data_IF_894066570788
#
_entry.id   IF_894066570788
#
_cell.length_a   1.000
_cell.length_b   1.000
_cell.length_c   1.000
_cell.angle_alpha   90.00
_cell.angle_beta   90.00
_cell.angle_gamma   90.00
#
_symmetry.space_group_name_H-M   'P 1'
#
loop_
_entity.id
_entity.type
_entity.pdbx_description
1 polymer ?
#
# COMPACT_ATOMS: atom_id res chain seq x y z
N UNK A 1 -0.51 32.13 22.08
CA UNK A 1 -0.69 31.39 21.35
C UNK A 1 -0.41 30.05 21.61
N UNK A 2 -1.82 29.25 21.92
CA UNK A 2 -1.80 28.14 22.86
C UNK A 2 -0.78 27.18 22.17
N UNK A 3 -0.37 26.04 22.68
CA UNK A 3 0.14 24.94 22.00
C UNK A 3 -0.73 24.25 22.76
N UNK A 4 -2.06 24.03 21.48
CA UNK A 4 -2.74 23.06 21.53
C UNK A 4 -1.85 21.86 21.06
N UNK A 5 -1.69 20.81 22.57
CA UNK A 5 -0.92 20.28 22.20
C UNK A 5 -1.31 19.44 21.10
N UNK A 6 -0.78 18.68 19.98
CA UNK A 6 -0.78 17.85 18.76
C UNK A 6 -1.04 16.44 19.81
N UNK A 7 -2.52 16.55 19.60
CA UNK A 7 -3.21 14.97 19.79
C UNK A 7 -2.74 14.14 19.17
N UNK A 8 -1.53 13.13 19.31
CA UNK A 8 -1.86 12.18 19.16
C UNK A 8 -3.17 11.11 18.61
N UNK A 9 -3.07 10.41 17.53
CA UNK A 9 -4.13 9.84 17.27
C UNK A 9 -4.19 8.86 18.29
N UNK A 10 -5.32 7.75 18.53
CA UNK A 10 -5.00 6.54 19.33
C UNK A 10 -4.92 5.54 18.26
N UNK A 11 -4.99 4.56 18.56
CA UNK A 11 -4.56 3.35 18.18
C UNK A 11 -5.58 3.05 16.95
N UNK A 12 -6.70 2.94 17.85
CA UNK A 12 -8.16 2.33 17.04
C UNK A 12 -8.56 3.19 15.94
N UNK A 13 -7.61 4.47 15.82
CA UNK A 13 -8.07 5.38 14.64
C UNK A 13 -7.28 5.23 13.41
N UNK A 14 -6.03 5.10 14.45
CA UNK A 14 -4.91 4.52 13.32
C UNK A 14 -5.35 3.44 12.25
N UNK A 15 -5.64 2.40 12.82
CA UNK A 15 -5.84 1.32 12.60
C UNK A 15 -7.63 1.24 11.68
N UNK A 16 -8.17 1.87 12.02
CA UNK A 16 -9.69 2.34 10.74
C UNK A 16 -8.86 3.17 9.91
N UNK A 17 -8.03 4.18 9.93
CA UNK A 17 -7.58 5.07 8.48
C UNK A 17 -6.86 4.16 7.86
N UNK A 18 -5.88 3.04 8.74
CA UNK A 18 -5.75 1.80 7.37
C UNK A 18 -6.76 0.86 6.80
N UNK A 19 -7.69 0.47 7.62
CA UNK A 19 -8.79 -0.74 6.95
C UNK A 19 -9.65 0.57 5.99
N UNK A 20 -9.59 1.32 6.02
CA UNK A 20 -10.28 2.52 4.90
C UNK A 20 -9.73 2.43 3.71
N UNK A 21 -8.09 2.58 4.16
CA UNK A 21 -7.38 2.62 2.87
C UNK A 21 -7.40 1.10 1.64
N UNK A 22 -7.07 -0.26 2.84
CA UNK A 22 -7.48 -1.30 2.43
C UNK A 22 -8.94 -1.59 1.73
N UNK A 23 -9.80 -1.41 1.98
CA UNK A 23 -11.20 -1.35 1.11
C UNK A 23 -11.36 -0.35 0.45
N UNK A 24 -10.60 0.59 0.34
CA UNK A 24 -10.91 1.30 -1.54
C UNK A 24 -9.74 0.44 -2.26
N UNK A 25 -8.90 -0.02 -1.51
CA UNK A 25 -8.02 -0.49 -2.97
C UNK A 25 -8.71 -2.16 -2.94
N UNK A 26 -9.53 -2.74 -2.10
CA UNK A 26 -10.73 -3.78 -2.11
C UNK A 26 -11.54 -3.23 -3.52
N UNK A 27 -12.20 -2.29 -2.88
CA UNK A 27 -13.01 -1.55 -4.21
C UNK A 27 -12.71 -1.55 -5.41
N UNK A 28 -11.35 -0.99 -5.63
CA UNK A 28 -11.01 -0.57 -6.91
C UNK A 28 -11.13 -2.29 -7.35
N UNK A 29 -10.27 -2.72 -7.06
CA UNK A 29 -10.45 -4.64 -7.37
C UNK A 29 -11.19 -5.22 -7.68
N UNK A 30 -12.72 -5.15 -7.12
CA UNK A 30 -13.65 -5.47 -7.11
C UNK A 30 -14.35 -4.90 -8.61
N UNK A 31 -14.37 -3.67 -8.69
CA UNK A 31 -14.55 -3.18 -9.89
C UNK A 31 -13.57 -3.18 -10.81
N UNK A 32 -12.73 -3.60 -10.77
CA UNK A 32 -12.11 -4.01 -12.21
C UNK A 32 -11.99 -5.51 -12.41
N UNK A 33 -11.98 -6.30 -11.50
CA UNK A 33 -12.73 -7.70 -12.04
C UNK A 33 -13.78 -7.51 -12.84
N UNK A 34 -14.68 -6.52 -12.33
CA UNK A 34 -16.07 -6.51 -12.89
C UNK A 34 -16.14 -5.95 -14.27
N UNK A 35 -15.19 -5.38 -14.50
CA UNK A 35 -14.76 -4.38 -15.87
C UNK A 35 -14.28 -5.64 -16.55
N UNK A 36 -12.96 -6.42 -15.93
CA UNK A 36 -12.81 -7.22 -16.79
C UNK A 36 -13.34 -8.51 -17.10
N UNK A 37 -14.66 -9.02 -16.53
CA UNK A 37 -15.37 -10.07 -16.38
C UNK A 37 -16.56 -9.33 -17.49
N UNK A 38 -17.21 -8.39 -17.73
CA UNK A 38 -18.09 -7.48 -18.94
C UNK A 38 -16.90 -7.46 -20.12
N UNK A 39 -15.71 -6.87 -20.11
CA UNK A 39 -15.08 -7.26 -21.33
C UNK A 39 -15.13 -8.99 -21.91
N UNK A 40 -14.60 -9.54 -21.15
CA UNK A 40 -14.62 -10.84 -21.66
C UNK A 40 -15.66 -11.84 -22.07
N UNK A 41 -17.21 -11.06 -21.13
CA UNK A 41 -18.16 -11.31 -21.89
C UNK A 41 -18.73 -10.82 -23.00
N UNK A 42 -18.92 -9.52 -23.38
CA UNK A 42 -18.60 -9.00 -24.50
C UNK A 42 -18.00 -9.45 -25.59
N UNK A 43 -16.47 -9.85 -25.67
CA UNK A 43 -16.19 -10.54 -26.11
C UNK A 43 -16.21 -12.00 -26.61
N UNK A 44 -17.05 -12.87 -25.84
CA UNK A 44 -17.39 -14.25 -25.88
C UNK A 44 -18.89 -14.24 -26.80
N UNK A 45 -19.77 -13.47 -26.61
CA UNK A 45 -20.72 -13.32 -27.05
C UNK A 45 -20.71 -12.71 -28.62
N UNK A 46 -19.78 -12.05 -29.02
CA UNK A 46 -19.19 -11.86 -30.24
C UNK A 46 -18.29 -12.58 -31.02
N UNK A 47 -18.43 -13.49 -30.62
CA UNK A 47 -17.15 -15.10 -30.96
C UNK A 47 -16.19 -14.54 -31.16
N UNK A 48 -15.61 -13.44 -30.46
CA UNK A 48 -13.74 -13.51 -30.88
C UNK A 48 -12.86 -13.41 -29.65
N UNK A 49 -14.12 -14.14 -28.52
CA UNK A 49 -12.83 -14.82 -27.46
C UNK A 49 -12.08 -15.92 -27.70
N UNK A 50 -10.32 -15.72 -27.39
CA UNK A 50 -9.69 -16.36 -28.15
C UNK A 50 -8.85 -16.21 -26.29
N UNK A 51 -9.37 -17.62 -25.69
CA UNK A 51 -9.22 -17.79 -24.12
C UNK A 51 -7.68 -17.91 -24.26
N UNK A 52 -6.67 -18.60 -25.43
CA UNK A 52 -5.43 -18.74 -25.70
C UNK A 52 -4.23 -18.01 -25.32
N UNK A 53 -4.66 -16.53 -25.36
CA UNK A 53 -3.40 -15.92 -25.06
C UNK A 53 -4.13 -14.35 -24.91
N UNK A 54 -4.98 -13.83 -25.95
CA UNK A 54 -5.00 -12.17 -26.25
C UNK A 54 -6.10 -11.38 -24.82
N UNK A 55 -6.79 -12.13 -25.09
CA UNK A 55 -8.00 -10.98 -24.23
C UNK A 55 -7.82 -11.59 -22.99
N UNK A 56 -7.31 -12.69 -22.27
CA UNK A 56 -6.98 -13.27 -20.85
C UNK A 56 -5.96 -12.22 -20.68
N UNK A 57 -4.69 -12.16 -21.35
CA UNK A 57 -3.77 -11.35 -20.73
C UNK A 57 -4.42 -9.68 -20.82
N UNK A 58 -5.24 -8.95 -21.20
CA UNK A 58 -5.59 -7.58 -21.19
C UNK A 58 -6.68 -7.74 -20.08
N UNK A 59 -7.20 -8.50 -19.73
CA UNK A 59 -7.70 -8.91 -18.91
C UNK A 59 -7.26 -8.86 -17.88
N UNK A 60 -6.32 -9.48 -17.23
CA UNK A 60 -5.50 -9.58 -16.45
C UNK A 60 -4.86 -8.24 -16.40
N UNK A 61 -3.82 -8.26 -17.04
CA UNK A 61 -3.18 -6.48 -17.20
C UNK A 61 -4.19 -5.63 -16.58
N UNK A 62 -5.40 -5.14 -16.84
CA UNK A 62 -6.14 -4.32 -16.81
C UNK A 62 -6.34 -4.56 -15.18
N UNK A 63 -6.55 -5.49 -14.28
CA UNK A 63 -6.55 -5.76 -12.99
C UNK A 63 -5.58 -5.43 -12.27
N UNK A 64 -4.16 -5.98 -13.06
CA UNK A 64 -2.79 -6.10 -12.77
C UNK A 64 -2.68 -4.56 -12.57
N UNK A 65 -3.05 -3.94 -13.52
CA UNK A 65 -2.64 -2.14 -12.95
C UNK A 65 -2.83 -1.47 -11.70
N UNK A 66 -4.19 -2.35 -11.12
CA UNK A 66 -4.92 -1.73 -10.35
C UNK A 66 -4.30 -1.18 -8.48
N UNK A 67 -3.46 -2.39 -8.64
CA UNK A 67 -2.50 -2.25 -7.56
C UNK A 67 -1.26 -0.99 -7.64
N UNK A 68 -0.51 -0.78 -8.64
CA UNK A 68 0.40 -0.18 -8.77
C UNK A 68 -0.31 1.65 -9.10
N UNK A 69 -1.39 1.54 -10.07
CA UNK A 69 -2.37 2.94 -9.99
C UNK A 69 -2.65 3.10 -8.69
N UNK A 70 -3.45 2.45 -7.57
CA UNK A 70 -3.82 2.88 -6.58
C UNK A 70 -2.65 3.46 -5.43
N UNK A 71 -1.38 2.79 -5.18
CA UNK A 71 -0.18 3.17 -4.74
C UNK A 71 0.13 4.52 -5.01
N UNK A 72 0.44 5.01 -6.48
CA UNK A 72 0.70 6.10 -6.96
C UNK A 72 -0.59 7.15 -6.74
N UNK A 73 -1.42 6.32 -6.58
CA UNK A 73 -2.79 7.97 -6.28
C UNK A 73 -2.38 8.07 -5.13
N UNK A 74 -2.40 7.11 -3.64
CA UNK A 74 -2.16 7.08 -2.33
C UNK A 74 -0.63 7.85 -2.37
N UNK A 75 0.42 7.64 -2.70
CA UNK A 75 1.88 8.34 -2.85
C UNK A 75 1.80 10.25 -3.15
N UNK A 76 1.21 10.26 -4.03
CA UNK A 76 0.43 11.34 -4.78
C UNK A 76 -0.29 12.43 -3.70
N UNK A 77 -1.40 11.84 -3.09
CA UNK A 77 -2.28 12.54 -1.93
C UNK A 77 -1.38 12.47 -1.00
N UNK A 78 -0.67 11.88 -0.39
CA UNK A 78 0.93 11.99 0.84
C UNK A 78 1.57 13.38 0.57
N UNK A 79 2.11 13.18 -0.93
CA UNK A 79 3.16 14.26 -1.20
C UNK A 79 2.26 15.71 -1.26
N UNK A 80 1.29 15.64 -1.70
CA UNK A 80 0.32 16.87 -2.07
C UNK A 80 -0.34 17.23 -0.64
N UNK A 81 -0.97 16.19 -0.43
CA UNK A 81 -2.17 16.62 0.74
C UNK A 81 -1.46 16.40 2.16
N UNK A 82 -0.36 15.44 2.33
CA UNK A 82 -0.21 14.98 3.50
C UNK A 82 -0.82 14.23 3.87
N UNK A 83 -1.92 13.49 3.53
CA UNK A 83 -2.73 12.10 4.35
C UNK A 83 -3.37 11.14 2.63
N UNK A 84 -3.23 9.67 3.42
CA UNK A 84 -3.84 9.15 2.45
C UNK A 84 -5.16 9.07 2.36
N UNK A 85 -5.65 8.54 1.38
CA UNK A 85 -7.60 8.61 1.73
C UNK A 85 -8.36 8.26 3.11
N UNK A 86 -7.86 7.11 3.51
CA UNK A 86 -8.13 7.01 5.02
C UNK A 86 -8.21 8.01 6.00
N UNK A 87 -7.01 8.07 5.65
CA UNK A 87 -6.22 9.44 6.99
C UNK A 87 -7.15 10.47 7.30
N UNK A 88 -7.39 11.13 5.88
CA UNK A 88 -7.72 12.43 5.23
C UNK A 88 -9.69 12.26 5.55
N UNK A 89 -10.13 10.82 5.32
CA UNK A 89 -11.50 10.43 6.07
C UNK A 89 -11.88 10.75 7.66
N UNK A 90 -10.87 10.44 8.62
CA UNK A 90 -10.73 10.64 9.73
C UNK A 90 -9.89 12.30 10.10
N UNK A 91 -9.95 12.53 9.68
CA UNK A 91 -9.45 14.46 9.65
C UNK A 91 -7.63 13.96 10.22
N UNK A 92 -6.95 12.66 9.50
CA UNK A 92 -5.76 13.07 10.11
C UNK A 92 -5.01 12.84 9.09
N UNK A 93 -3.79 13.90 9.66
CA UNK A 93 -2.36 13.87 8.65
C UNK A 93 -1.23 13.92 8.66
N UNK A 94 -0.35 13.47 7.92
CA UNK A 94 1.30 13.17 8.41
C UNK A 94 1.97 14.68 7.91
N UNK A 95 2.39 14.86 9.36
CA UNK A 95 3.63 16.08 9.23
C UNK A 95 4.70 15.56 8.46
N UNK A 96 5.86 16.12 8.12
CA UNK A 96 6.92 16.20 7.58
C UNK A 96 7.39 16.45 6.27
N UNK A 97 8.42 16.53 5.63
CA UNK A 97 8.91 17.16 4.39
C UNK A 97 8.10 15.88 3.39
N UNK A 98 7.84 16.59 2.49
CA UNK A 98 7.16 15.93 1.22
C UNK A 98 7.22 14.64 0.95
N UNK A 99 8.77 14.70 0.33
CA UNK A 99 9.21 13.24 0.10
C UNK A 99 9.45 12.09 0.91
N UNK A 100 9.60 12.37 2.63
CA UNK A 100 9.03 11.99 3.83
C UNK A 100 7.91 10.99 3.71
N UNK A 101 7.05 11.88 3.66
CA UNK A 101 5.61 11.66 3.76
C UNK A 101 5.26 10.14 2.76
N UNK A 102 5.80 10.68 1.73
CA UNK A 102 5.61 9.43 0.10
C UNK A 102 6.27 8.50 0.66
N UNK A 103 7.88 8.40 1.10
CA UNK A 103 8.87 7.13 2.09
C UNK A 103 8.30 6.63 2.80
N UNK A 104 7.39 7.47 3.30
CA UNK A 104 6.69 6.14 4.66
C UNK A 104 5.35 5.58 3.98
N UNK A 105 5.11 5.37 3.03
CA UNK A 105 4.20 4.48 2.03
C UNK A 105 4.76 3.07 1.71
N UNK A 106 6.53 3.61 0.87
CA UNK A 106 7.23 2.17 0.76
C UNK A 106 7.47 1.19 1.94
N UNK A 107 7.82 2.07 3.67
CA UNK A 107 7.79 1.30 4.44
C UNK A 107 6.65 1.04 5.12
N UNK A 108 5.23 1.11 4.73
CA UNK A 108 3.82 1.10 5.32
C UNK A 108 3.51 -0.27 5.15
N UNK A 109 2.96 -1.28 6.41
CA UNK A 109 2.41 -2.45 6.32
C UNK A 109 1.90 -2.43 5.13
N UNK A 110 1.24 -1.99 4.50
CA UNK A 110 -0.02 -2.02 3.51
C UNK A 110 0.62 -2.06 1.98
N UNK A 111 2.03 -2.00 2.24
CA UNK A 111 3.19 -2.24 1.21
C UNK A 111 3.61 -3.14 0.88
N UNK A 112 3.17 -4.00 1.99
CA UNK A 112 2.78 -5.34 1.81
C UNK A 112 2.44 -6.12 1.01
N UNK A 113 0.89 -5.84 0.77
CA UNK A 113 0.67 -6.10 -0.19
C UNK A 113 0.37 -6.02 -1.64
N UNK A 114 1.21 -4.88 -1.82
CA UNK A 114 1.97 -4.52 -3.29
C UNK A 114 3.09 -5.64 -3.13
N UNK A 115 3.85 -6.21 -2.63
CA UNK A 115 4.91 -6.67 -2.75
C UNK A 115 4.46 -8.29 -3.31
N UNK A 116 3.39 -8.58 -2.44
CA UNK A 116 2.16 -9.86 -2.38
C UNK A 116 1.77 -9.68 -3.94
N UNK A 117 1.34 -8.18 -4.57
CA UNK A 117 0.98 -8.24 -5.86
C UNK A 117 1.61 -8.34 -6.80
N UNK A 118 2.80 -8.15 -6.45
CA UNK A 118 4.04 -8.36 -7.33
C UNK A 118 4.17 -9.51 -7.95
N UNK A 119 4.04 -10.10 -6.67
CA UNK A 119 4.66 -11.67 -7.04
C UNK A 119 3.51 -12.10 -7.59
N UNK A 120 2.14 -12.04 -6.99
CA UNK A 120 1.29 -12.68 -7.85
C UNK A 120 1.01 -12.50 -9.52
N UNK A 121 1.15 -11.30 -9.82
CA UNK A 121 1.55 -10.87 -11.31
C UNK A 121 2.60 -11.51 -11.80
N UNK A 122 4.02 -12.19 -11.32
CA UNK A 122 4.42 -12.59 -11.74
C UNK A 122 4.76 -13.90 -11.88
N UNK A 123 3.56 -14.63 -10.93
CA UNK A 123 3.04 -16.09 -11.25
C UNK A 123 2.07 -16.13 -12.24
N UNK A 124 1.36 -15.23 -12.86
CA UNK A 124 0.60 -15.25 -13.58
C UNK A 124 1.07 -15.15 -14.47
N UNK A 125 2.37 -14.53 -15.22
CA UNK A 125 2.76 -14.42 -16.37
C UNK A 125 3.83 -14.93 -16.54
N UNK A 126 3.92 -16.06 -15.99
CA UNK A 126 4.53 -17.91 -16.37
C UNK A 126 5.90 -17.65 -16.18
N UNK A 127 6.48 -16.47 -14.84
CA UNK A 127 7.90 -16.69 -14.73
C UNK A 127 8.11 -18.83 -13.79
N UNK A 128 9.41 -18.72 -14.00
CA UNK A 128 9.34 -20.25 -13.61
C UNK A 128 9.38 -20.19 -11.76
N UNK A 129 8.37 -21.33 -11.42
CA UNK A 129 8.33 -20.94 -10.02
C UNK A 129 9.34 -21.30 -9.13
N UNK A 130 10.76 -21.20 -9.13
CA UNK A 130 11.82 -21.28 -8.75
C UNK A 130 12.33 -19.84 -8.08
N UNK A 131 12.22 -18.96 -9.42
CA UNK A 131 12.46 -17.64 -9.60
C UNK A 131 11.02 -16.72 -8.52
N UNK A 132 9.87 -17.50 -8.93
CA UNK A 132 9.17 -17.17 -7.75
C UNK A 132 9.43 -17.49 -5.81
N UNK A 133 10.14 -18.50 -6.20
CA UNK A 133 10.35 -19.33 -4.51
C UNK A 133 11.38 -18.08 -4.04
N UNK A 134 12.54 -17.71 -4.90
CA UNK A 134 13.35 -16.41 -4.31
C UNK A 134 12.90 -15.26 -4.84
N UNK A 135 11.89 -14.56 -5.75
CA UNK A 135 11.30 -13.59 -5.17
C UNK A 135 10.54 -13.29 -3.56
N UNK A 136 9.52 -14.21 -3.48
CA UNK A 136 8.93 -14.31 -2.19
C UNK A 136 10.12 -14.63 -0.76
N UNK A 137 11.26 -15.61 -1.33
CA UNK A 137 12.26 -15.84 0.47
C UNK A 137 12.76 -14.14 0.31
N UNK A 138 13.09 -13.64 -0.62
CA UNK A 138 13.59 -12.01 -1.38
C UNK A 138 13.03 -11.36 -0.45
N UNK A 139 11.87 -11.32 -0.81
CA UNK A 139 10.61 -10.17 -0.14
C UNK A 139 11.09 -10.13 0.97
N UNK A 140 10.07 -11.58 1.61
CA UNK A 140 10.57 -11.85 2.98
C UNK A 140 11.32 -11.38 3.58
N UNK A 141 12.77 -11.84 3.08
CA UNK A 141 13.98 -11.37 4.03
C UNK A 141 14.21 -9.55 4.05
N UNK A 142 13.99 -9.26 3.15
CA UNK A 142 14.28 -7.86 3.25
C UNK A 142 13.22 -7.23 3.84
N UNK A 143 11.86 -7.08 3.84
CA UNK A 143 10.89 -6.98 4.60
C UNK A 143 11.28 -7.24 5.96
N UNK A 144 11.10 -8.61 6.36
CA UNK A 144 11.81 -9.38 8.08
C UNK A 144 12.92 -8.68 8.68
N UNK A 145 14.34 -8.49 7.60
CA UNK A 145 15.32 -7.71 7.67
C UNK A 145 15.40 -5.82 7.90
N UNK A 146 13.97 -5.72 7.31
CA UNK A 146 13.82 -4.14 7.56
C UNK A 146 13.07 -3.96 9.04
N UNK A 147 12.33 -4.62 8.76
CA UNK A 147 11.47 -4.66 10.60
C UNK A 147 12.10 -5.30 11.51
N UNK A 148 12.99 -6.00 11.79
CA UNK A 148 13.77 -6.55 12.57
C UNK A 148 14.65 -5.34 13.24
N UNK A 149 15.92 -4.83 11.52
CA UNK A 149 16.66 -3.61 12.23
C UNK A 149 15.99 -2.82 11.95
N UNK A 150 14.46 -2.25 11.97
CA UNK A 150 13.90 -1.07 12.38
C UNK A 150 13.92 -1.25 13.88
N UNK A 151 13.44 -2.42 14.11
CA UNK A 151 12.76 -3.15 15.62
C UNK A 151 14.43 -2.75 16.90
N UNK A 152 15.01 -3.14 15.92
CA UNK A 152 16.47 -3.48 16.84
C UNK A 152 17.11 -1.89 17.12
N UNK A 153 17.38 -0.97 16.06
CA UNK A 153 17.41 0.26 16.18
C UNK A 153 16.64 1.02 16.89
N UNK A 154 15.25 0.61 16.63
CA UNK A 154 14.41 1.27 17.90
C UNK A 154 14.38 1.12 18.96
N UNK A 155 14.82 -0.27 19.71
CA UNK A 155 14.64 -0.48 20.63
C UNK A 155 16.55 -0.01 21.65
N UNK A 156 17.30 -0.10 20.62
CA UNK A 156 18.71 0.47 20.67
C UNK A 156 18.56 2.03 21.37
N UNK A 157 17.79 2.43 20.84
CA UNK A 157 17.39 4.44 21.18
C UNK A 157 16.82 4.61 22.38
N UNK A 158 16.36 3.60 22.84
CA UNK A 158 15.45 3.77 23.88
C UNK A 158 14.56 5.02 24.51
N UNK A 159 14.53 6.06 23.55
CA UNK A 159 13.94 7.21 23.65
C UNK A 159 13.12 7.88 22.75
N UNK A 160 12.93 7.17 21.51
CA UNK A 160 11.53 7.59 20.57
C UNK A 160 10.62 6.48 20.68
N UNK A 161 10.61 5.41 21.42
CA UNK A 161 9.13 4.71 21.44
C UNK A 161 8.42 5.32 23.19
N UNK A 162 9.47 5.79 23.72
CA UNK A 162 8.81 6.79 24.76
C UNK A 162 7.73 7.45 24.64
N UNK A 163 7.75 8.07 22.90
CA UNK A 163 7.20 9.25 22.16
C UNK A 163 6.57 8.33 21.60
N UNK A 164 6.38 6.83 21.08
CA UNK A 164 5.07 6.30 20.71
C UNK A 164 5.08 6.84 18.81
N UNK A 165 6.11 7.00 18.50
CA UNK A 165 6.43 6.57 16.82
C UNK A 165 6.38 5.35 16.74
N UNK A 166 5.69 5.10 15.50
CA UNK A 166 6.18 3.78 14.95
C UNK A 166 7.49 3.83 13.68
N UNK A 167 7.96 2.54 13.72
CA UNK A 167 8.99 2.54 12.94
C UNK A 167 8.97 3.03 11.98
N UNK A 168 8.13 3.06 11.05
CA UNK A 168 8.07 3.97 9.57
C UNK A 168 7.43 5.34 9.38
N UNK A 169 7.27 5.94 10.72
CA UNK A 169 6.92 7.13 10.96
C UNK A 169 8.51 7.81 11.09
N UNK A 170 9.44 6.80 12.11
CA UNK A 170 10.60 7.35 12.22
C UNK A 170 11.59 7.14 11.16
N UNK A 171 11.54 6.22 10.76
CA UNK A 171 12.65 5.95 9.06
C UNK A 171 12.16 7.34 8.04
N UNK A 172 11.04 7.72 7.79
CA UNK A 172 10.35 8.62 7.14
C UNK A 172 10.86 9.97 7.86
N UNK A 173 11.06 10.04 9.10
CA UNK A 173 11.48 11.19 9.86
C UNK A 173 9.74 12.30 9.39
N UNK A 174 8.18 11.25 9.38
CA UNK A 174 7.43 11.53 9.81
C UNK A 174 6.92 11.46 10.67
N UNK A 175 5.48 12.34 10.99
CA UNK A 175 4.64 12.17 12.18
C UNK A 175 3.44 12.02 11.94
N UNK A 176 2.54 10.90 12.40
CA UNK A 176 1.02 11.10 12.20
C UNK A 176 0.18 11.88 13.44
N UNK A 177 -0.65 13.12 12.63
CA UNK A 177 -1.37 14.36 13.52
C UNK A 177 -3.00 14.01 13.03
N UNK A 178 -3.73 15.02 14.15
CA UNK A 178 -5.13 15.04 13.56
C UNK A 178 -4.90 16.73 12.74
N UNK A 179 -5.79 16.23 11.78
CA UNK A 179 -6.07 17.75 10.68
C UNK A 179 -7.02 18.61 11.83
N UNK A 180 -6.28 19.43 12.16
CA UNK A 180 -7.21 20.77 12.86
C UNK A 180 -8.56 21.19 11.91
#
# INVERSE_FOLDING_TARGET
MSSEGVRRPRGRVRLLAVAIDAASLLLLLLGGLAVAFVWLLIRSSAGRYDAETGDTLIAASLIGAIVPAWTAWQGARLYRLGATFGQARLGLAVEGARWGRTLRLLVHPISLLLWGWVLITLLLAGAPFIWLLVAVVNATVVITLFWVGALLVSVARGSEWRHGRLPHDWLARTRLVRSS
#
